data_IF_079472181699
#
_entry.id   IF_079472181699
#
_cell.length_a   1.000
_cell.length_b   1.000
_cell.length_c   1.000
_cell.angle_alpha   90.00
_cell.angle_beta   90.00
_cell.angle_gamma   90.00
#
_symmetry.space_group_name_H-M   'P 1'
#
loop_
_entity.id
_entity.type
_entity.pdbx_description
1 polymer ?
#
# COMPACT_ATOMS: atom_id res chain seq x y z
N UNK A 1 2.15 -7.84 -9.08
CA UNK A 1 3.10 -8.05 -8.29
C UNK A 1 2.38 -8.01 -6.66
N UNK A 2 1.44 -8.41 -6.38
CA UNK A 2 1.09 -7.70 -5.28
C UNK A 2 1.90 -9.36 -4.08
N UNK A 3 2.50 -10.32 -4.66
CA UNK A 3 2.84 -10.80 -3.56
C UNK A 3 4.38 -10.42 -2.62
N UNK A 4 4.57 -9.20 -2.53
CA UNK A 4 5.69 -8.63 -1.87
C UNK A 4 5.19 -7.32 -1.36
N UNK A 5 6.30 -6.66 -1.16
CA UNK A 5 6.02 -5.16 -0.32
C UNK A 5 6.31 -4.47 -1.80
N UNK A 6 5.91 -3.35 -2.17
CA UNK A 6 6.14 -3.03 -2.81
C UNK A 6 8.16 -2.12 -3.09
N UNK A 7 8.59 -1.26 -1.81
CA UNK A 7 9.45 -1.07 -1.14
C UNK A 7 10.37 -1.56 -1.16
N UNK A 8 10.34 -2.58 -0.50
CA UNK A 8 11.45 -3.85 0.00
C UNK A 8 11.63 -5.06 -0.29
N UNK A 9 10.34 -5.71 -1.28
CA UNK A 9 10.21 -7.22 -1.74
C UNK A 9 9.94 -8.00 -0.75
N UNK A 10 10.02 -7.82 0.86
CA UNK A 10 9.59 -8.60 2.02
C UNK A 10 8.29 -9.50 1.08
N UNK A 11 8.07 -10.39 1.71
CA UNK A 11 6.34 -11.32 1.27
C UNK A 11 5.12 -11.23 2.13
N UNK A 12 5.64 -10.31 3.47
CA UNK A 12 4.77 -10.05 4.49
C UNK A 12 4.14 -8.82 3.99
N UNK A 13 2.76 -8.60 3.47
CA UNK A 13 2.20 -7.68 2.96
C UNK A 13 0.90 -6.94 3.47
N UNK A 14 0.87 -6.99 5.11
CA UNK A 14 -0.60 -7.30 5.52
C UNK A 14 -0.99 -5.38 5.60
N UNK A 15 -0.04 -4.66 5.04
CA UNK A 15 -0.36 -3.29 5.12
C UNK A 15 -0.62 -2.38 3.75
N UNK A 16 -1.39 -1.66 3.67
CA UNK A 16 -1.23 -0.90 2.20
C UNK A 16 -1.57 0.74 1.91
N UNK A 17 -0.86 1.45 1.08
CA UNK A 17 -0.83 2.31 1.21
C UNK A 17 -1.96 2.76 0.22
N UNK A 18 -3.12 3.69 0.85
CA UNK A 18 -4.53 3.83 -0.07
C UNK A 18 -4.42 4.96 -0.99
N UNK A 19 -3.31 5.83 -0.79
CA UNK A 19 -2.85 6.71 -1.88
C UNK A 19 -2.73 6.71 -3.09
N UNK A 20 -1.45 5.36 -3.02
CA UNK A 20 -0.39 4.86 -3.84
C UNK A 20 -1.52 3.55 -4.72
N UNK A 21 -2.23 2.93 -4.06
CA UNK A 21 -2.78 1.47 -4.23
C UNK A 21 -1.73 0.50 -4.21
N UNK A 22 -1.22 0.19 -3.24
CA UNK A 22 -0.07 -0.51 -2.98
C UNK A 22 -0.27 -1.49 -1.56
N UNK A 23 0.54 -2.54 -1.81
CA UNK A 23 0.81 -3.26 -0.84
C UNK A 23 2.21 -2.79 -0.50
N UNK A 24 2.67 -3.35 1.42
CA UNK A 24 3.51 -2.70 2.29
C UNK A 24 3.42 -3.73 3.21
N UNK A 25 4.84 -3.92 3.87
CA UNK A 25 5.20 -4.72 4.88
C UNK A 25 5.03 -3.57 6.11
N UNK A 26 4.78 -4.47 7.21
CA UNK A 26 4.65 -3.32 8.40
C UNK A 26 5.88 -2.31 8.92
N UNK A 27 7.34 -2.64 8.64
CA UNK A 27 8.48 -1.72 8.38
C UNK A 27 8.29 -0.40 7.53
N UNK A 28 8.03 -1.03 6.21
CA UNK A 28 7.39 0.04 5.46
C UNK A 28 6.01 1.17 5.23
N UNK A 29 5.41 0.23 5.83
CA UNK A 29 4.09 0.90 6.16
C UNK A 29 4.53 2.28 7.39
N UNK A 30 5.77 1.92 8.12
CA UNK A 30 5.51 2.59 9.62
C UNK A 30 6.37 3.72 9.15
N UNK A 31 7.44 3.54 7.64
CA UNK A 31 7.86 4.51 7.39
C UNK A 31 7.14 5.53 6.22
N UNK A 32 6.35 5.09 5.70
CA UNK A 32 4.82 5.66 4.79
C UNK A 32 4.06 6.44 6.19
N UNK A 33 3.93 6.14 7.10
CA UNK A 33 3.19 7.04 7.88
C UNK A 33 4.25 8.20 8.92
N UNK A 34 5.22 7.98 8.66
CA UNK A 34 6.13 9.36 8.90
C UNK A 34 6.37 10.41 8.34
N UNK A 35 5.72 9.92 6.65
CA UNK A 35 5.70 10.90 6.03
C UNK A 35 4.32 11.75 5.79
N UNK A 36 3.62 11.69 6.65
CA UNK A 36 2.15 12.14 7.18
C UNK A 36 0.89 11.56 5.64
N UNK A 37 0.04 11.77 6.14
CA UNK A 37 -1.22 11.48 5.74
C UNK A 37 -1.84 12.21 4.65
N UNK A 38 -1.41 13.01 4.50
CA UNK A 38 -1.53 14.28 2.90
C UNK A 38 -0.70 13.45 1.94
N UNK A 39 0.60 12.84 2.53
CA UNK A 39 1.67 12.08 2.05
C UNK A 39 0.98 10.26 1.01
N UNK A 40 0.74 10.05 1.91
CA UNK A 40 0.53 8.31 2.17
C UNK A 40 -0.44 7.93 3.29
N UNK A 41 -1.46 7.39 3.02
CA UNK A 41 -2.79 7.06 3.64
C UNK A 41 -2.86 5.51 4.07
N UNK A 42 -2.15 5.26 5.33
CA UNK A 42 -1.70 3.80 5.70
C UNK A 42 -3.06 3.01 6.53
N UNK A 43 -3.26 1.96 5.74
CA UNK A 43 -4.10 0.87 6.31
C UNK A 43 -3.47 -0.24 6.68
N UNK A 44 -4.14 -1.28 7.79
CA UNK A 44 -4.18 -2.29 7.96
C UNK A 44 -4.78 -3.51 6.98
N UNK A 45 -4.47 -3.88 6.18
CA UNK A 45 -5.46 -5.26 5.57
C UNK A 45 -6.51 -5.92 6.47
N UNK A 46 -6.55 -6.29 7.26
CA UNK A 46 -6.68 -7.12 8.35
C UNK A 46 -7.64 -6.32 9.66
N UNK A 47 -6.71 -5.71 10.02
CA UNK A 47 -7.02 -4.45 11.65
C UNK A 47 -7.98 -3.40 11.05
N UNK A 48 -7.83 -2.64 9.65
CA UNK A 48 -8.78 -1.78 9.57
C UNK A 48 -10.17 -1.57 9.02
N UNK A 49 -10.91 -1.20 9.27
CA UNK A 49 -12.03 -0.87 8.41
C UNK A 49 -12.07 -0.23 7.37
N UNK A 50 -12.81 -0.52 6.16
CA UNK A 50 -12.10 0.15 4.71
C UNK A 50 -13.52 1.16 4.23
N UNK A 51 -13.41 1.68 4.18
CA UNK A 51 -14.53 2.38 2.98
C UNK A 51 -14.39 1.92 1.52
N UNK A 52 -15.77 1.49 0.64
CA UNK A 52 -15.76 1.01 -0.51
C UNK A 52 -14.66 2.16 -1.46
N UNK A 53 -14.63 3.18 -1.82
CA UNK A 53 -13.44 4.01 -2.46
C UNK A 53 -12.13 3.73 -1.92
N UNK A 54 -11.90 3.39 -0.73
CA UNK A 54 -10.25 2.47 -0.46
C UNK A 54 -10.15 1.65 -1.17
N UNK A 55 -11.19 0.43 -1.12
CA UNK A 55 -10.90 -0.95 -1.86
C UNK A 55 -10.93 -0.88 -2.98
N UNK A 56 -12.00 -0.01 -4.05
CA UNK A 56 -11.83 0.73 -5.46
C UNK A 56 -10.41 0.78 -5.73
N UNK A 57 -9.93 1.92 -4.82
CA UNK A 57 -8.47 2.52 -4.85
C UNK A 57 -7.65 1.62 -4.77
N UNK A 58 -7.39 0.45 -3.80
CA UNK A 58 -6.56 -1.16 -4.35
C UNK A 58 -6.46 -1.93 -5.73
N UNK A 59 -7.63 -2.02 -5.78
CA UNK A 59 -8.37 -2.73 -7.17
C UNK A 59 -7.70 -2.44 -8.57
N UNK A 60 -8.06 -1.11 -8.69
CA UNK A 60 -7.39 -0.13 -9.32
C UNK A 60 -5.83 0.28 -9.78
N UNK A 61 -5.23 0.12 -8.29
CA UNK A 61 -3.93 0.26 -8.18
C UNK A 61 -2.89 -1.43 -8.37
N UNK A 62 -2.09 -1.33 -7.61
CA UNK A 62 -1.19 -2.52 -7.46
C UNK A 62 0.03 -2.35 -7.91
N UNK A 63 1.01 -2.88 -7.49
CA UNK A 63 2.16 -2.38 -7.05
C UNK A 63 3.20 -2.98 -8.17
N UNK A 64 2.64 -3.81 -9.16
CA UNK A 64 3.33 -3.53 -10.65
C UNK A 64 2.34 -2.84 -11.41
N UNK A 65 1.51 -2.44 -11.02
CA UNK A 65 1.15 -0.88 -12.03
C UNK A 65 1.71 0.64 -11.48
N UNK A 66 2.50 0.53 -10.38
CA UNK A 66 3.15 1.59 -9.99
C UNK A 66 4.64 1.43 -10.16
N UNK A 67 5.15 -0.06 -10.73
CA UNK A 67 6.50 -0.68 -10.61
C UNK A 67 6.30 0.34 -12.65
N UNK A 68 5.30 -0.47 -13.09
CA UNK A 68 5.35 0.08 -14.60
C UNK A 68 5.02 1.28 -15.10
N UNK A 69 4.63 2.50 -13.96
CA UNK A 69 4.79 3.55 -13.93
C UNK A 69 5.88 4.48 -13.52
N UNK A 70 6.77 4.07 -13.03
CA UNK A 70 7.90 4.58 -12.81
C UNK A 70 9.19 4.21 -13.74
N UNK A 71 8.88 2.90 -14.34
CA UNK A 71 9.51 2.70 -15.30
C UNK A 71 9.46 3.49 -16.52
#
# INVERSE_FOLDING_TARGET
GNSCCVDCGNHDNDWASVTYGVLLCVRCSGRHRSYGVATSRVRSISMDNWSYSQVLAMLEGGNEQLHNFYD
#
